data_IF_716299835148
#
_entry.id   IF_716299835148
#
_cell.length_a   1.000
_cell.length_b   1.000
_cell.length_c   1.000
_cell.angle_alpha   90.00
_cell.angle_beta   90.00
_cell.angle_gamma   90.00
#
_symmetry.space_group_name_H-M   'P 1'
#
loop_
_entity.id
_entity.type
_entity.pdbx_description
1 polymer ?
#
# COMPACT_ATOMS: atom_id res chain seq x y z
N UNK A 1 -10.33 4.27 -18.11
CA UNK A 1 -9.17 3.21 -16.86
C UNK A 1 -8.41 4.46 -16.16
N UNK A 2 -8.77 4.86 -15.28
CA UNK A 2 -8.03 5.86 -14.66
C UNK A 2 -7.49 5.77 -13.21
N UNK A 3 -6.81 4.44 -13.04
CA UNK A 3 -6.23 3.92 -11.88
C UNK A 3 -5.45 3.61 -12.08
N UNK A 4 -4.39 4.09 -10.63
CA UNK A 4 -2.45 3.62 -10.89
C UNK A 4 -2.38 2.39 -11.12
N UNK A 5 -1.95 2.05 -11.84
CA UNK A 5 -1.65 0.65 -12.84
C UNK A 5 -0.88 -0.49 -11.38
N UNK A 6 0.14 0.23 -10.70
CA UNK A 6 0.60 -1.13 -9.59
C UNK A 6 -0.26 -1.47 -8.57
N UNK A 7 -1.03 -0.18 -7.72
CA UNK A 7 -1.19 -1.02 -6.55
C UNK A 7 -3.05 -1.08 -7.13
N UNK A 8 -3.71 -0.55 -7.79
CA UNK A 8 -4.76 -0.72 -7.99
C UNK A 8 -5.04 -1.96 -9.52
N UNK A 9 -4.41 -1.66 -10.29
CA UNK A 9 -4.29 -2.67 -11.39
C UNK A 9 -3.85 -4.00 -11.14
N UNK A 10 -2.81 -4.13 -10.18
CA UNK A 10 -2.98 -5.73 -9.84
C UNK A 10 -3.64 -5.65 -8.75
N UNK A 11 -3.95 -5.34 -7.67
CA UNK A 11 -5.38 -5.99 -7.28
C UNK A 11 -6.60 -5.65 -8.26
N UNK A 12 -6.77 -4.97 -9.08
CA UNK A 12 -8.21 -5.87 -10.22
C UNK A 12 -7.84 -7.21 -10.20
N UNK A 13 -6.50 -7.42 -11.19
CA UNK A 13 -6.29 -8.53 -11.34
C UNK A 13 -6.03 -9.84 -10.69
N UNK A 14 -5.17 -9.82 -9.24
CA UNK A 14 -5.90 -11.08 -8.30
C UNK A 14 -6.89 -10.76 -7.88
N UNK A 15 -7.73 -10.10 -7.58
CA UNK A 15 -9.13 -10.50 -6.76
C UNK A 15 -9.97 -10.62 -7.98
N UNK A 16 -10.10 -10.91 -9.12
CA UNK A 16 -10.83 -11.18 -10.21
C UNK A 16 -12.00 -11.78 -9.62
N UNK A 17 -11.42 -13.68 -9.03
CA UNK A 17 -12.84 -13.86 -8.07
C UNK A 17 -13.58 -13.75 -6.93
N UNK A 18 -12.53 -12.90 -6.52
CA UNK A 18 -13.56 -12.30 -4.78
C UNK A 18 -14.05 -11.17 -5.56
N UNK A 19 -14.08 -10.56 -6.93
CA UNK A 19 -14.58 -9.21 -7.10
C UNK A 19 -16.05 -9.89 -7.91
N UNK A 20 -15.91 -11.42 -8.58
CA UNK A 20 -17.31 -11.62 -9.08
C UNK A 20 -18.18 -11.60 -7.63
N UNK A 21 -17.91 -12.11 -6.53
CA UNK A 21 -18.80 -12.49 -6.05
C UNK A 21 -18.73 -11.21 -4.86
N UNK A 22 -18.37 -9.99 -4.55
CA UNK A 22 -18.37 -8.86 -4.16
C UNK A 22 -19.67 -8.38 -4.55
N UNK A 23 -21.10 -8.00 -4.25
CA UNK A 23 -21.80 -7.05 -3.97
C UNK A 23 -21.21 -5.63 -4.31
N UNK A 24 -20.52 -5.17 -4.34
CA UNK A 24 -20.00 -3.98 -4.25
C UNK A 24 -19.48 -3.50 -5.78
N UNK A 25 -18.85 -4.44 -6.42
CA UNK A 25 -18.61 -4.52 -7.42
C UNK A 25 -19.26 -4.50 -8.82
N UNK A 26 -20.87 -5.50 -8.41
CA UNK A 26 -21.72 -5.34 -9.67
C UNK A 26 -22.50 -4.25 -9.99
N UNK A 27 -22.65 -3.95 -10.91
CA UNK A 27 -23.15 -2.48 -11.91
C UNK A 27 -22.12 -1.77 -12.04
N UNK A 28 -23.16 -0.49 -12.25
CA UNK A 28 -22.26 0.74 -11.97
C UNK A 28 -21.50 1.44 -11.05
N UNK A 29 -20.95 0.95 -9.92
CA UNK A 29 -20.27 1.30 -8.71
C UNK A 29 -19.52 2.22 -8.80
N UNK A 30 -19.39 3.06 -8.23
CA UNK A 30 -18.56 4.56 -8.26
C UNK A 30 -16.84 3.85 -7.80
N UNK A 31 -16.88 2.29 -7.44
CA UNK A 31 -15.31 1.97 -6.74
C UNK A 31 -14.97 1.40 -8.18
N UNK A 32 -15.80 1.23 -9.16
CA UNK A 32 -15.27 0.48 -10.36
C UNK A 32 -15.39 -1.10 -10.14
N UNK A 33 -16.23 -1.48 -11.86
CA UNK A 33 -16.17 -2.88 -11.69
C UNK A 33 -15.74 -4.39 -12.09
N UNK A 34 -15.88 -5.46 -12.28
CA UNK A 34 -14.60 -5.97 -12.35
C UNK A 34 -13.94 -6.00 -13.41
N UNK A 35 -12.55 -6.48 -13.32
CA UNK A 35 -11.89 -6.42 -14.67
C UNK A 35 -11.89 -7.40 -15.71
N UNK A 36 -12.09 -6.94 -16.85
CA UNK A 36 -11.94 -8.60 -18.07
C UNK A 36 -10.87 -8.82 -17.96
N UNK A 37 -10.92 -10.33 -17.74
CA UNK A 37 -9.58 -11.48 -18.25
C UNK A 37 -8.74 -11.14 -19.19
N UNK A 38 -9.65 -10.37 -20.10
CA UNK A 38 -8.71 -10.17 -21.43
C UNK A 38 -7.79 -8.93 -21.56
N UNK A 39 -8.14 -7.99 -20.34
CA UNK A 39 -6.76 -6.95 -19.99
C UNK A 39 -6.18 -7.12 -19.09
N UNK A 40 -5.71 -8.48 -18.11
CA UNK A 40 -5.02 -8.73 -17.05
C UNK A 40 -3.58 -8.88 -17.20
N UNK A 41 -2.93 -9.55 -18.53
CA UNK A 41 -1.85 -9.52 -19.13
C UNK A 41 -1.36 -8.15 -19.52
N UNK A 42 -2.35 -7.29 -19.80
CA UNK A 42 -2.12 -5.77 -19.92
C UNK A 42 -1.41 -5.14 -18.91
N UNK A 43 -2.38 -5.20 -17.92
CA UNK A 43 -2.69 -4.39 -16.70
C UNK A 43 -1.26 -5.01 -15.66
N UNK A 44 -1.18 -5.92 -16.17
CA UNK A 44 0.33 -6.85 -14.95
C UNK A 44 1.46 -6.28 -15.89
N UNK A 45 1.63 -6.04 -17.43
CA UNK A 45 2.80 -5.40 -18.10
C UNK A 45 3.01 -3.94 -17.74
N UNK A 46 2.12 -3.25 -17.65
CA UNK A 46 1.88 -2.02 -17.59
C UNK A 46 2.51 -1.92 -16.07
N UNK A 47 1.73 -2.50 -15.09
CA UNK A 47 2.39 -2.14 -13.82
C UNK A 47 3.61 -2.91 -13.63
N UNK A 48 4.46 -3.78 -14.21
CA UNK A 48 5.80 -4.28 -13.96
C UNK A 48 6.66 -3.15 -14.77
N UNK A 49 6.21 -2.29 -16.29
CA UNK A 49 7.01 -0.92 -16.56
C UNK A 49 6.61 -0.22 -15.76
N UNK A 50 6.07 0.09 -14.94
CA UNK A 50 5.37 1.16 -14.18
C UNK A 50 6.89 1.37 -12.80
N UNK A 51 6.54 -0.21 -12.61
CA UNK A 51 7.18 -0.34 -11.20
C UNK A 51 9.41 -0.20 -11.42
N UNK A 52 8.93 -0.97 -12.93
CA UNK A 52 11.04 -0.41 -13.31
C UNK A 52 10.91 0.93 -13.49
N UNK A 53 10.21 1.77 -14.25
CA UNK A 53 10.25 3.04 -13.81
C UNK A 53 10.54 4.21 -12.60
N UNK A 54 9.48 3.88 -11.79
CA UNK A 54 9.32 4.16 -10.54
C UNK A 54 10.93 3.96 -9.74
N UNK A 55 11.24 2.52 -9.93
CA UNK A 55 12.38 2.16 -9.00
C UNK A 55 14.11 2.93 -9.43
N UNK A 56 13.56 3.19 -11.16
CA UNK A 56 14.87 4.01 -12.34
C UNK A 56 14.65 5.14 -11.85
N UNK A 57 13.80 6.08 -11.63
CA UNK A 57 13.31 7.34 -10.94
C UNK A 57 13.98 7.70 -9.54
N UNK A 58 13.84 6.77 -8.36
CA UNK A 58 14.57 6.77 -7.05
C UNK A 58 16.29 7.06 -7.35
N UNK A 59 16.85 6.80 -8.78
CA UNK A 59 17.86 6.55 -8.59
C UNK A 59 18.62 7.78 -8.83
N UNK A 60 17.60 9.32 -9.68
CA UNK A 60 18.09 10.46 -10.31
C UNK A 60 17.49 11.24 -9.04
N UNK A 61 18.79 11.82 -8.97
CA UNK A 61 18.50 13.18 -7.81
C UNK A 61 18.51 14.40 -8.53
N UNK A 62 16.86 15.03 -7.70
CA UNK A 62 17.26 16.15 -8.24
C UNK A 62 17.99 17.59 -8.57
N UNK A 63 18.49 18.19 -9.57
CA UNK A 63 19.67 18.93 -9.63
C UNK A 63 19.69 20.02 -8.39
N UNK A 64 18.39 20.35 -7.78
CA UNK A 64 18.44 21.71 -6.70
C UNK A 64 18.36 20.87 -5.19
N UNK A 65 19.71 19.56 -5.48
CA UNK A 65 19.68 19.10 -4.10
C UNK A 65 20.95 19.26 -3.90
N UNK A 66 21.35 19.65 -2.87
CA UNK A 66 23.12 19.94 -2.13
C UNK A 66 23.89 18.69 -2.30
N UNK A 67 24.94 19.10 -3.06
CA UNK A 67 25.91 17.82 -3.35
C UNK A 67 26.99 17.34 -2.26
N UNK A 68 26.69 18.18 -0.33
CA UNK A 68 26.98 17.49 0.79
C UNK A 68 27.35 16.33 0.80
N UNK A 69 26.87 15.64 0.39
CA UNK A 69 26.03 14.12 1.01
C UNK A 69 26.68 12.82 0.54
N UNK A 70 27.30 12.27 1.76
CA UNK A 70 28.01 11.27 1.51
C UNK A 70 27.25 9.92 0.62
N UNK A 71 28.69 9.26 0.36
CA UNK A 71 27.41 7.74 -0.76
C UNK A 71 26.69 6.98 -0.03
N UNK A 72 26.61 7.03 1.41
CA UNK A 72 25.77 6.23 2.11
C UNK A 72 24.38 6.92 1.75
N UNK A 73 24.07 7.95 1.34
CA UNK A 73 22.44 8.71 1.35
C UNK A 73 22.14 8.57 -0.06
N UNK A 74 23.45 7.49 -1.28
CA UNK A 74 23.00 7.14 -2.55
C UNK A 74 21.91 6.11 -2.77
N UNK A 75 21.69 5.09 -1.18
CA UNK A 75 20.66 4.04 -1.50
C UNK A 75 19.84 4.05 -0.80
N UNK A 76 19.69 5.16 -0.43
CA UNK A 76 18.10 5.49 0.60
C UNK A 76 16.75 5.63 0.32
N UNK A 77 17.07 6.48 -0.65
CA UNK A 77 15.70 6.46 -1.83
C UNK A 77 15.27 4.97 -2.79
N UNK A 78 16.43 5.00 -3.76
CA UNK A 78 16.17 3.24 -4.18
C UNK A 78 15.83 1.82 -2.84
N UNK A 79 16.21 2.11 -1.93
CA UNK A 79 15.75 1.23 -1.02
C UNK A 79 14.12 1.31 -0.24
N UNK A 80 13.80 2.49 0.17
CA UNK A 80 12.89 2.90 0.36
C UNK A 80 11.96 2.42 -0.73
N UNK A 81 12.09 3.20 -2.50
CA UNK A 81 11.34 2.61 -3.32
C UNK A 81 11.17 1.40 -3.60
N UNK A 82 11.90 0.23 -3.10
CA UNK A 82 11.92 -0.79 -3.38
C UNK A 82 10.80 -1.28 -2.21
N UNK A 83 10.91 -1.34 -1.27
CA UNK A 83 9.95 -2.01 -0.22
C UNK A 83 8.28 -1.24 -0.80
N UNK A 84 8.32 0.18 -1.06
CA UNK A 84 7.02 0.47 -1.58
C UNK A 84 6.56 -0.35 -2.27
N UNK A 85 7.37 -0.82 -3.49
CA UNK A 85 7.38 -1.74 -4.59
C UNK A 85 6.80 -3.43 -4.62
N UNK A 86 7.32 -3.25 -3.46
CA UNK A 86 7.29 -4.98 -2.93
C UNK A 86 5.75 -4.85 -2.06
N UNK A 87 5.78 -3.82 -0.97
CA UNK A 87 4.62 -4.06 -0.44
C UNK A 87 3.35 -3.57 -1.16
N UNK A 88 3.65 -2.91 -2.31
CA UNK A 88 2.58 -2.50 -3.23
C UNK A 88 1.91 -3.82 -4.12
N UNK A 89 2.89 -4.89 -4.50
CA UNK A 89 2.33 -5.98 -5.08
C UNK A 89 2.19 -6.82 -4.44
N UNK A 90 2.86 -7.14 -3.22
CA UNK A 90 2.27 -8.11 -2.23
C UNK A 90 1.38 -8.02 -1.38
N UNK A 91 0.60 -6.97 -1.60
CA UNK A 91 -0.43 -6.58 -0.51
C UNK A 91 -1.49 -7.33 -1.08
N UNK A 92 -1.88 -7.69 -2.61
CA UNK A 92 -2.96 -8.47 -3.75
C UNK A 92 -2.22 -9.74 -4.43
N UNK A 93 -1.08 -9.77 -4.48
CA UNK A 93 -0.58 -11.10 -4.98
C UNK A 93 -0.13 -11.78 -4.33
N UNK A 94 0.14 -13.42 -4.48
CA UNK A 94 0.62 -13.86 -4.16
C UNK A 94 2.79 -13.82 -3.81
N UNK A 95 3.41 -14.71 -2.82
CA UNK A 95 2.90 -15.46 -1.96
C UNK A 95 2.64 -14.78 -0.30
N UNK A 96 2.46 -13.62 -0.18
CA UNK A 96 2.04 -12.58 0.99
C UNK A 96 0.45 -12.33 1.31
N UNK A 97 0.35 -12.02 -0.01
CA UNK A 97 -1.35 -11.65 0.10
C UNK A 97 -1.82 -10.94 1.08
N UNK A 98 -1.03 -10.27 1.43
CA UNK A 98 -1.18 -9.33 3.09
C UNK A 98 -2.65 -8.71 2.78
N UNK A 99 -3.49 -8.72 2.17
CA UNK A 99 -5.04 -7.70 2.45
C UNK A 99 -5.63 -9.36 3.16
N UNK A 100 -5.31 -10.68 2.64
CA UNK A 100 -5.86 -11.85 3.31
C UNK A 100 -4.92 -12.25 5.01
N UNK A 101 -4.07 -11.52 5.35
CA UNK A 101 -3.44 -12.09 7.00
C UNK A 101 -3.96 -10.61 7.24
N UNK A 102 -5.03 -10.91 8.52
CA UNK A 102 -5.50 -10.24 9.27
C UNK A 102 -4.61 -9.51 10.25
N UNK A 103 -5.07 -8.52 10.69
CA UNK A 103 -3.90 -7.57 11.42
C UNK A 103 -2.75 -6.74 10.63
N UNK A 104 -1.91 -7.67 9.38
CA UNK A 104 -1.61 -7.36 8.50
C UNK A 104 -2.07 -6.66 7.47
N UNK A 105 -3.17 -6.92 7.07
CA UNK A 105 -3.88 -6.49 6.11
C UNK A 105 -3.95 -5.14 6.49
N UNK A 106 -4.31 -4.36 7.61
CA UNK A 106 -4.22 -3.04 8.57
C UNK A 106 -3.15 -2.52 8.39
N UNK A 107 -1.74 -3.45 8.82
CA UNK A 107 -0.63 -2.55 9.29
C UNK A 107 0.34 -2.80 8.13
N UNK A 108 -0.06 -3.29 7.07
CA UNK A 108 0.75 -3.22 5.96
C UNK A 108 0.00 -1.96 4.79
N UNK A 109 -1.07 -1.59 4.78
CA UNK A 109 -1.04 0.03 4.99
C UNK A 109 -0.85 1.10 5.56
N UNK A 110 -0.51 1.01 6.90
CA UNK A 110 0.19 1.82 7.73
C UNK A 110 1.37 2.07 7.16
N UNK A 111 2.39 1.03 7.19
CA UNK A 111 3.69 0.83 6.12
C UNK A 111 3.99 1.43 4.79
N UNK A 112 2.81 0.88 4.33
CA UNK A 112 3.29 1.77 2.89
C UNK A 112 3.18 3.17 2.91
N UNK A 113 2.35 4.20 3.52
CA UNK A 113 1.92 5.39 4.16
C UNK A 113 3.35 5.58 5.08
N UNK A 114 3.53 5.22 5.57
CA UNK A 114 4.95 5.39 6.44
C UNK A 114 6.10 5.62 5.95
N UNK A 115 6.38 4.69 4.62
CA UNK A 115 7.37 4.33 3.80
C UNK A 115 7.12 5.21 2.60
N UNK A 116 6.19 6.08 1.95
CA UNK A 116 5.67 6.89 1.06
C UNK A 116 6.40 8.64 1.58
N UNK A 117 5.75 8.56 3.12
CA UNK A 117 6.32 9.78 4.16
C UNK A 117 7.72 9.80 4.04
N UNK A 118 8.40 8.35 4.59
CA UNK A 118 10.19 8.51 4.66
C UNK A 118 11.00 8.85 3.11
N UNK A 119 10.24 8.00 2.00
CA UNK A 119 10.52 8.93 1.12
C UNK A 119 10.85 10.34 0.58
N UNK A 120 9.80 10.71 0.93
CA UNK A 120 9.63 12.30 0.58
C UNK A 120 10.93 12.97 1.89
N UNK A 121 10.64 12.57 3.48
CA UNK A 121 11.29 13.07 4.14
C UNK A 121 12.55 13.07 4.32
N UNK A 122 12.91 11.99 3.81
CA UNK A 122 14.51 11.77 3.16
C UNK A 122 15.49 12.01 2.04
N UNK A 123 14.25 12.58 1.26
CA UNK A 123 14.41 13.55 0.13
C UNK A 123 14.91 14.76 0.10
N UNK A 124 14.06 15.71 1.37
CA UNK A 124 14.70 16.25 1.95
C UNK A 124 16.40 16.63 2.42
N UNK A 125 16.82 15.49 2.83
CA UNK A 125 18.14 15.36 3.14
C UNK A 125 17.89 14.88 4.46
N UNK A 126 16.08 14.77 5.07
CA UNK A 126 16.63 14.58 6.56
C UNK A 126 16.62 13.40 6.99
N UNK A 127 17.72 13.20 8.44
CA UNK A 127 17.74 11.41 8.56
C UNK A 127 16.61 11.28 9.66
N UNK A 128 16.48 9.41 9.21
CA UNK A 128 15.11 9.01 9.74
C UNK A 128 15.34 8.13 10.90
N UNK A 129 16.53 8.42 11.15
CA UNK A 129 17.11 7.06 12.63
C UNK A 129 18.66 8.12 13.32
N UNK A 130 18.66 7.46 14.17
CA UNK A 130 19.98 7.69 14.86
C UNK A 130 20.24 9.29 15.79
N UNK A 131 21.13 9.87 15.81
CA UNK A 131 21.37 11.02 16.62
C UNK A 131 21.22 12.04 16.00
N UNK A 132 20.99 11.94 14.69
CA UNK A 132 20.79 13.26 13.35
C UNK A 132 19.46 13.40 13.04
N UNK A 133 18.70 12.24 13.73
CA UNK A 133 17.17 12.09 13.17
C UNK A 133 16.64 13.37 13.95
N UNK A 134 15.82 14.63 13.66
CA UNK A 134 14.84 15.52 14.40
C UNK A 134 13.29 14.75 14.73
N UNK A 135 12.59 15.71 15.71
CA UNK A 135 11.55 15.11 16.09
C UNK A 135 10.49 15.21 14.88
N UNK A 136 10.78 15.45 13.49
CA UNK A 136 9.88 14.99 12.18
C UNK A 136 10.39 13.77 12.00
N UNK A 137 11.11 13.02 12.00
CA UNK A 137 11.52 11.51 12.18
C UNK A 137 9.88 10.41 12.45
N UNK A 138 9.71 11.06 13.68
CA UNK A 138 8.42 10.63 14.66
C UNK A 138 7.19 10.51 13.75
N UNK A 139 6.80 11.36 12.91
CA UNK A 139 5.74 12.06 12.09
C UNK A 139 5.30 10.66 11.66
N UNK A 140 6.04 10.35 10.65
CA UNK A 140 6.02 9.32 9.99
C UNK A 140 5.02 8.14 10.50
N UNK A 141 5.36 7.51 11.99
CA UNK A 141 5.11 6.72 12.84
C UNK A 141 3.36 7.13 12.93
N UNK A 142 3.07 8.21 13.63
CA UNK A 142 1.87 8.52 13.56
C UNK A 142 0.79 8.82 12.03
N UNK A 143 1.45 8.78 11.05
CA UNK A 143 0.92 8.60 9.94
C UNK A 143 0.23 6.96 9.45
N UNK A 144 1.53 6.42 9.76
CA UNK A 144 1.40 4.61 9.74
C UNK A 144 0.07 3.84 10.89
N UNK A 145 0.11 4.87 11.76
CA UNK A 145 -1.00 4.24 12.94
C UNK A 145 -2.29 4.89 12.31
N UNK A 146 -2.12 6.04 11.89
CA UNK A 146 -3.82 6.49 12.06
C UNK A 146 -4.25 5.74 10.49
N UNK A 147 -3.68 5.59 9.58
CA UNK A 147 -3.63 4.73 8.39
C UNK A 147 -4.25 3.13 8.12
N UNK A 148 -3.50 2.71 9.70
CA UNK A 148 -3.39 1.17 10.02
C UNK A 148 -4.98 1.23 10.60
N UNK A 149 -5.42 1.81 11.56
CA UNK A 149 -6.61 2.47 12.06
C UNK A 149 -7.41 2.53 11.09
N UNK A 150 -7.34 3.35 10.30
CA UNK A 150 -8.93 3.63 8.96
C UNK A 150 -8.81 2.61 8.60
N UNK A 151 -7.84 1.90 7.97
CA UNK A 151 -7.90 0.78 7.68
C UNK A 151 -8.79 -0.31 7.97
N UNK A 152 -8.46 -0.29 9.14
CA UNK A 152 -9.18 -2.17 10.22
C UNK A 152 -10.22 -1.43 10.61
N UNK A 153 -11.31 0.17 10.58
CA UNK A 153 -12.11 0.19 10.42
C UNK A 153 -12.79 0.63 8.91
N UNK A 154 -12.12 0.72 8.04
CA UNK A 154 -12.83 0.82 6.84
C UNK A 154 -12.87 -0.99 6.62
N UNK A 155 -12.23 -1.68 6.87
CA UNK A 155 -12.37 -3.47 7.14
C UNK A 155 -13.86 -3.88 7.80
N UNK A 156 -13.96 -3.35 9.05
CA UNK A 156 -15.04 -3.72 10.01
C UNK A 156 -16.23 -2.71 9.34
N UNK A 157 -16.41 -1.83 8.24
CA UNK A 157 -17.53 -1.64 7.57
C UNK A 157 -17.84 -2.21 6.58
N UNK A 158 -17.24 -3.26 6.17
CA UNK A 158 -17.27 -3.89 4.73
C UNK A 158 -16.90 -5.05 5.10
N UNK A 159 -17.28 -5.64 6.13
CA UNK A 159 -17.34 -6.71 7.10
C UNK A 159 -18.08 -7.79 6.02
N UNK A 160 -19.55 -7.33 5.86
CA UNK A 160 -20.24 -8.30 4.60
C UNK A 160 -20.14 -8.64 3.44
N UNK A 161 -19.48 -7.60 3.16
CA UNK A 161 -19.00 -8.00 1.47
C UNK A 161 -17.94 -8.73 1.38
N UNK A 162 -16.56 -8.61 2.50
CA UNK A 162 -15.64 -9.27 2.56
C UNK A 162 -15.95 -10.96 2.94
N UNK A 163 -17.07 -11.08 3.92
CA UNK A 163 -17.52 -12.61 3.63
C UNK A 163 -17.97 -12.73 2.22
N UNK A 164 -18.95 -11.89 1.89
CA UNK A 164 -19.69 -12.47 0.62
C UNK A 164 -18.34 -12.67 -0.18
N UNK A 165 -17.56 -11.80 -0.38
CA UNK A 165 -16.43 -12.17 -1.23
C UNK A 165 -15.26 -13.26 -1.03
N UNK A 166 -15.34 -13.86 0.12
CA UNK A 166 -14.43 -14.98 0.91
C UNK A 166 -13.11 -14.80 0.63
N UNK A 167 -13.08 -13.43 1.61
CA UNK A 167 -11.94 -12.63 2.17
C UNK A 167 -11.30 -12.51 3.35
N UNK A 168 -10.44 -12.34 3.75
CA UNK A 168 -9.70 -13.08 5.76
C UNK A 168 -9.44 -11.50 5.73
N UNK A 169 -9.93 -10.48 5.95
CA UNK A 169 -9.56 -9.64 7.02
C UNK A 169 -9.68 -9.76 8.53
N UNK A 170 -9.28 -8.38 8.88
CA UNK A 170 -9.34 -8.42 10.39
C UNK A 170 -10.79 -8.37 10.70
N UNK A 171 -11.70 -8.20 10.53
CA UNK A 171 -13.05 -8.04 10.44
C UNK A 171 -13.37 -9.53 10.28
N UNK A 172 -13.00 -9.79 9.15
CA UNK A 172 -13.75 -10.80 9.00
C UNK A 172 -13.40 -12.57 9.85
N UNK A 173 -12.14 -12.30 10.80
CA UNK A 173 -11.70 -12.95 11.36
C UNK A 173 -12.05 -12.48 13.19
N UNK A 174 -12.33 -11.93 13.35
CA UNK A 174 -12.05 -11.36 14.94
C UNK A 174 -13.74 -10.94 14.82
N UNK A 175 -14.22 -10.40 13.68
CA UNK A 175 -15.45 -9.73 13.78
C UNK A 175 -15.51 -8.08 13.81
N UNK A 176 -16.37 -7.44 13.39
CA UNK A 176 -16.58 -5.94 13.25
C UNK A 176 -16.25 -5.12 14.83
N UNK A 177 -16.81 -5.52 15.80
CA UNK A 177 -16.50 -5.05 17.14
C UNK A 177 -14.81 -4.90 17.49
N UNK A 178 -14.37 -6.13 17.47
CA UNK A 178 -12.91 -6.18 17.38
C UNK A 178 -11.87 -5.36 16.83
N UNK A 179 -12.38 -5.11 15.55
CA UNK A 179 -11.56 -4.12 14.44
C UNK A 179 -11.58 -3.01 14.44
N UNK A 180 -12.94 -2.38 14.77
CA UNK A 180 -13.24 -1.12 15.29
C UNK A 180 -12.12 -0.59 16.72
N UNK A 181 -12.37 -1.54 17.73
CA UNK A 181 -11.70 -1.49 18.44
C UNK A 181 -10.07 -1.12 18.59
N UNK A 182 -9.38 -2.18 18.09
CA UNK A 182 -8.20 -2.18 16.81
C UNK A 182 -8.07 -0.73 16.48
N UNK A 183 -9.05 -0.41 15.35
CA UNK A 183 -8.84 0.97 14.89
C UNK A 183 -8.47 2.38 15.70
N UNK A 184 -9.67 2.05 17.20
CA UNK A 184 -9.26 3.04 18.05
C UNK A 184 -8.31 3.07 18.56
N UNK A 185 -7.22 1.95 19.18
CA UNK A 185 -6.27 2.04 19.89
C UNK A 185 -4.84 2.56 18.80
N UNK A 186 -5.19 2.77 17.34
CA UNK A 186 -4.09 3.09 16.49
C UNK A 186 -3.66 4.55 16.81
#
# INVERSE_FOLDING_TARGET
>A
MNKLPVVFGVNDVYDYVSDLRNPRKQGQSLEGGVLDPIHHEFVLSAARVASALILLSSFFRPASSSPSTSASRNFTQPLITIMILILSWQYSSPPLRLKERPILDSLSNGALVWLCWALGYTSSGSALFGPNASEGASKGWLLALCTSGVHALGAAADLEADVAAGQRTIATMFGERAAAGFSAVL
#
